data_IF_146696093580
#
_entry.id   IF_146696093580
#
_cell.length_a   1.000
_cell.length_b   1.000
_cell.length_c   1.000
_cell.angle_alpha   90.00
_cell.angle_beta   90.00
_cell.angle_gamma   90.00
#
_symmetry.space_group_name_H-M   'P 1'
#
loop_
_entity.id
_entity.type
_entity.pdbx_description
1 polymer ?
#
# COMPACT_ATOMS: atom_id res chain seq x y z
N UNK A 1 -0.77 6.09 -24.69
CA UNK A 1 -1.87 5.36 -24.11
C UNK A 1 -1.31 4.08 -22.84
N UNK A 2 -1.26 4.78 -21.86
CA UNK A 2 -0.41 3.89 -20.50
C UNK A 2 -1.14 2.57 -20.59
N UNK A 3 -1.54 1.89 -21.36
CA UNK A 3 -2.20 0.14 -20.87
C UNK A 3 -1.20 0.39 -19.40
N UNK A 4 -2.50 -0.16 -18.80
CA UNK A 4 -2.56 -0.63 -17.44
C UNK A 4 -1.96 -1.76 -17.28
N UNK A 5 -0.57 -2.43 -17.73
CA UNK A 5 0.09 -4.23 -17.36
C UNK A 5 -0.55 -4.67 -16.51
N UNK A 6 -1.15 -3.83 -15.27
CA UNK A 6 -1.80 -4.53 -14.13
C UNK A 6 -3.17 -4.76 -14.17
N UNK A 7 -3.73 -6.04 -13.77
CA UNK A 7 -4.86 -6.49 -13.48
C UNK A 7 -5.58 -5.41 -12.79
N UNK A 8 -7.22 -5.08 -12.66
CA UNK A 8 -8.03 -4.10 -11.71
C UNK A 8 -7.65 -4.91 -10.47
N UNK A 9 -7.34 -6.43 -10.32
CA UNK A 9 -7.69 -7.14 -9.05
C UNK A 9 -6.37 -7.28 -8.17
N UNK A 10 -5.17 -6.92 -8.77
CA UNK A 10 -4.05 -6.71 -8.40
C UNK A 10 -3.47 -5.42 -7.77
N UNK A 11 -4.19 -4.19 -8.45
CA UNK A 11 -4.20 -3.12 -8.12
C UNK A 11 -5.15 -2.76 -6.45
N UNK A 12 -6.28 -3.53 -6.83
CA UNK A 12 -7.45 -3.38 -5.34
C UNK A 12 -6.44 -3.84 -4.60
N UNK A 13 -5.99 -5.40 -4.26
CA UNK A 13 -5.54 -5.76 -3.25
C UNK A 13 -3.94 -5.30 -2.89
N UNK A 14 -3.46 -4.33 -3.70
CA UNK A 14 -2.30 -3.55 -3.25
C UNK A 14 -2.98 -2.53 -2.33
N UNK A 15 -3.89 -1.59 -2.57
CA UNK A 15 -4.56 -0.73 -2.12
C UNK A 15 -5.00 -0.93 -0.98
N UNK A 16 -6.14 -2.29 -0.66
CA UNK A 16 -6.42 -2.68 0.55
C UNK A 16 -5.63 -2.83 1.64
N UNK A 17 -4.44 -3.39 1.31
CA UNK A 17 -3.51 -3.79 2.14
C UNK A 17 -2.52 -2.98 2.21
N UNK A 18 -2.36 -2.26 1.59
CA UNK A 18 -2.01 -0.51 1.95
C UNK A 18 -2.36 0.25 3.13
N UNK A 19 -3.57 0.07 3.01
CA UNK A 19 -4.92 0.64 3.73
C UNK A 19 -4.95 0.55 5.47
N UNK A 20 -4.64 -1.05 5.05
CA UNK A 20 -4.40 -1.91 5.83
C UNK A 20 -3.25 -2.00 7.30
N UNK A 21 -2.10 -2.08 6.60
CA UNK A 21 -0.97 -1.65 7.19
C UNK A 21 -1.10 -0.43 7.43
N UNK A 22 -1.31 0.60 6.68
CA UNK A 22 -1.29 2.03 7.54
C UNK A 22 -2.16 1.95 8.45
N UNK A 23 -3.24 2.14 8.96
CA UNK A 23 -4.25 1.94 9.96
C UNK A 23 -3.71 0.75 11.36
N UNK A 24 -3.18 -0.09 10.95
CA UNK A 24 -2.64 -0.77 11.99
C UNK A 24 -0.98 0.01 12.62
N UNK A 25 -0.40 0.29 11.53
CA UNK A 25 0.76 0.90 11.90
C UNK A 25 0.32 2.30 12.94
N UNK A 26 -0.43 3.07 12.34
CA UNK A 26 -0.79 4.35 13.26
C UNK A 26 -1.80 4.15 14.07
N UNK A 27 -2.65 3.60 14.35
CA UNK A 27 -3.73 2.91 14.89
C UNK A 27 -3.74 2.17 16.30
N UNK A 28 -2.50 1.23 16.13
CA UNK A 28 -2.48 0.09 16.86
C UNK A 28 -1.39 0.17 17.42
N UNK A 29 -0.45 0.13 16.93
CA UNK A 29 1.02 -0.09 16.72
C UNK A 29 1.74 1.02 17.18
N UNK A 30 2.96 0.66 18.29
CA UNK A 30 3.91 2.07 18.70
C UNK A 30 5.03 1.93 18.95
N UNK A 31 6.21 2.67 18.51
CA UNK A 31 7.46 2.74 18.73
C UNK A 31 7.58 2.11 17.14
N UNK A 32 9.01 1.67 17.24
CA UNK A 32 9.33 1.15 15.53
C UNK A 32 8.74 0.78 14.85
N UNK A 33 7.78 -0.52 15.02
CA UNK A 33 6.61 -1.19 14.30
C UNK A 33 6.07 -0.54 13.65
N UNK A 34 5.38 0.82 13.79
CA UNK A 34 4.53 2.03 13.55
C UNK A 34 5.27 2.46 11.80
N UNK A 35 6.11 2.77 12.72
CA UNK A 35 7.39 3.57 11.28
C UNK A 35 7.34 2.17 9.73
N UNK A 36 8.15 1.25 10.67
CA UNK A 36 7.77 0.01 9.40
C UNK A 36 6.70 -0.47 8.95
N UNK A 37 5.54 -0.60 9.20
CA UNK A 37 4.44 -0.65 8.62
C UNK A 37 3.87 0.52 8.30
N UNK A 38 3.90 2.10 8.40
CA UNK A 38 3.84 3.28 7.81
C UNK A 38 4.42 2.96 6.69
N UNK A 39 5.67 2.72 6.71
CA UNK A 39 6.37 2.89 5.42
C UNK A 39 6.36 1.99 4.31
N UNK A 40 6.03 0.44 4.70
CA UNK A 40 5.20 -0.21 3.93
C UNK A 40 4.08 -0.24 3.15
N UNK A 41 3.12 0.61 3.87
CA UNK A 41 1.62 0.52 3.65
C UNK A 41 2.01 1.89 2.44
N UNK A 42 2.85 3.09 2.82
CA UNK A 42 3.11 4.04 1.58
C UNK A 42 3.32 3.40 0.14
N UNK A 43 4.47 2.62 0.49
CA UNK A 43 5.20 1.98 -0.72
C UNK A 43 4.12 1.44 -1.47
N UNK A 44 3.02 0.37 -0.91
CA UNK A 44 2.05 -0.26 -1.47
C UNK A 44 1.20 0.72 -2.29
N UNK A 45 0.54 1.81 -1.63
CA UNK A 45 -0.27 2.49 -2.38
C UNK A 45 0.37 3.44 -3.49
N UNK A 46 1.36 4.23 -3.01
CA UNK A 46 2.54 4.67 -4.10
C UNK A 46 2.42 3.40 -5.13
N UNK A 47 2.80 2.64 -5.65
CA UNK A 47 3.20 1.62 -6.56
C UNK A 47 1.86 1.24 -6.92
N UNK A 48 0.66 1.16 -6.31
CA UNK A 48 -0.90 0.74 -6.95
C UNK A 48 -0.99 2.19 -7.77
N UNK A 49 -0.64 3.31 -7.33
CA UNK A 49 -0.98 4.50 -7.93
C UNK A 49 -0.32 4.58 -9.19
N UNK A 50 0.85 4.28 -9.18
CA UNK A 50 1.71 4.28 -10.48
C UNK A 50 1.35 3.81 -11.53
N UNK A 51 0.67 2.49 -11.23
CA UNK A 51 0.06 1.38 -12.16
C UNK A 51 1.58 0.98 -12.93
N UNK A 52 2.33 1.02 -12.72
CA UNK A 52 3.57 0.46 -13.10
C UNK A 52 4.12 -1.08 -13.00
N UNK A 53 3.06 -1.55 -12.37
CA UNK A 53 3.33 -3.04 -12.26
C UNK A 53 2.61 -4.18 -12.95
#
# INVERSE_FOLDING_TARGET
MFSLNMGSTDRIIRVVLGVILLAVGFFVLSGTWKIVLGVVGVILLVTAAIGWC
#
